data_IF_383219541247
#
_entry.id   IF_383219541247
#
_cell.length_a   1.000
_cell.length_b   1.000
_cell.length_c   1.000
_cell.angle_alpha   90.00
_cell.angle_beta   90.00
_cell.angle_gamma   90.00
#
_symmetry.space_group_name_H-M   'P 1'
#
loop_
_entity.id
_entity.type
_entity.pdbx_description
1 polymer ?
#
# COMPACT_ATOMS: atom_id res chain seq x y z
N UNK A 1 -4.93 11.89 -10.90
CA UNK A 1 -4.46 12.20 -9.96
C UNK A 1 -5.90 11.13 -8.88
N UNK A 2 -7.01 11.50 -9.25
CA UNK A 2 -8.08 10.46 -8.79
C UNK A 2 -7.80 8.82 -8.78
N UNK A 3 -7.43 8.36 -10.09
CA UNK A 3 -6.83 6.82 -10.38
C UNK A 3 -5.39 6.75 -8.59
N UNK A 4 -4.76 7.40 -9.27
CA UNK A 4 -3.68 7.55 -7.89
C UNK A 4 -4.07 7.29 -6.48
N UNK A 5 -4.82 8.39 -6.38
CA UNK A 5 -5.07 8.43 -4.99
C UNK A 5 -6.07 7.24 -4.79
N UNK A 6 -7.30 6.43 -5.51
CA UNK A 6 -7.52 5.30 -5.12
C UNK A 6 -6.79 3.93 -4.86
N UNK A 7 -5.82 4.13 -5.68
CA UNK A 7 -4.66 3.00 -5.56
C UNK A 7 -3.66 2.98 -4.02
N UNK A 8 -3.07 4.60 -3.97
CA UNK A 8 -2.93 4.92 -2.76
C UNK A 8 -3.56 4.67 -1.19
N UNK A 9 -4.95 4.91 -1.30
CA UNK A 9 -5.70 4.21 -0.60
C UNK A 9 -5.74 2.81 -0.59
N UNK A 10 -5.48 1.97 -1.32
CA UNK A 10 -5.56 0.61 -1.49
C UNK A 10 -4.70 0.27 -0.72
N UNK A 11 -3.30 0.55 -0.90
CA UNK A 11 -2.05 0.42 -0.43
C UNK A 11 -2.16 0.56 1.12
N UNK A 12 -2.52 2.11 1.39
CA UNK A 12 -2.59 2.56 3.30
C UNK A 12 -3.35 1.96 3.74
N UNK A 13 -4.86 0.90 3.01
CA UNK A 13 -5.93 0.10 3.85
C UNK A 13 -4.71 -1.47 3.94
N UNK A 14 -3.87 -1.62 3.70
CA UNK A 14 -3.21 -2.78 3.33
C UNK A 14 -2.09 -2.46 4.36
N UNK A 15 -1.69 -1.38 4.58
CA UNK A 15 -0.54 -0.87 5.58
C UNK A 15 -1.38 -0.51 7.38
N UNK A 16 -2.57 -0.18 7.13
CA UNK A 16 -3.04 -0.32 8.32
C UNK A 16 -3.41 -1.73 8.80
N UNK A 17 -3.96 -2.91 7.88
CA UNK A 17 -4.04 -4.35 8.32
C UNK A 17 -3.30 -4.70 9.34
N UNK A 18 -2.06 -4.68 7.82
CA UNK A 18 -0.64 -4.80 8.30
C UNK A 18 -0.17 -4.73 9.75
N UNK A 19 -0.57 -3.44 9.87
CA UNK A 19 0.12 -2.58 11.45
C UNK A 19 -0.77 -3.02 13.16
N UNK A 20 -2.02 -3.30 12.07
CA UNK A 20 -3.27 -3.59 13.12
C UNK A 20 -2.73 -4.94 13.66
N UNK A 21 -2.45 -6.01 12.83
CA UNK A 21 -2.29 -7.58 13.22
C UNK A 21 -0.80 -7.31 14.31
N UNK A 22 -0.03 -6.55 13.91
CA UNK A 22 1.38 -6.42 14.33
C UNK A 22 1.27 -5.77 15.79
N UNK A 23 0.60 -4.62 15.68
CA UNK A 23 0.18 -4.13 17.33
C UNK A 23 -0.57 -4.65 17.91
N UNK A 24 -1.65 -5.88 17.47
CA UNK A 24 -2.65 -6.54 18.34
C UNK A 24 -4.17 -5.61 18.40
N UNK A 25 -4.43 -4.78 17.62
CA UNK A 25 -5.18 -4.15 17.82
C UNK A 25 -6.52 -4.16 16.80
N UNK A 26 -7.83 -4.26 16.63
CA UNK A 26 -8.81 -3.82 15.84
C UNK A 26 -8.40 -2.56 15.38
N UNK A 27 -8.76 -2.53 14.21
CA UNK A 27 -9.31 -1.39 13.57
C UNK A 27 -10.26 -1.31 13.22
N UNK A 28 -11.23 -0.26 13.55
CA UNK A 28 -12.82 -0.25 12.92
C UNK A 28 -12.60 0.76 12.06
N UNK A 29 -13.81 0.89 11.34
CA UNK A 29 -14.16 1.32 10.29
C UNK A 29 -14.26 2.87 10.21
N UNK A 30 -14.47 3.48 11.34
CA UNK A 30 -14.13 4.99 11.90
C UNK A 30 -12.58 5.12 12.05
N UNK A 31 -11.99 4.57 12.33
CA UNK A 31 -10.53 4.33 12.85
C UNK A 31 -9.91 4.56 11.08
N UNK A 32 -9.94 3.66 10.16
CA UNK A 32 -9.85 3.86 9.40
C UNK A 32 -9.99 5.07 8.13
N UNK A 33 -11.28 5.34 8.24
CA UNK A 33 -12.05 7.24 8.08
C UNK A 33 -11.36 8.03 8.38
N UNK A 34 -10.75 7.69 10.01
CA UNK A 34 -9.79 9.18 10.52
C UNK A 34 -8.43 9.27 9.77
N UNK A 35 -8.05 7.91 9.44
CA UNK A 35 -6.61 7.66 9.04
C UNK A 35 -6.45 8.00 7.37
N UNK A 36 -7.39 8.04 6.39
CA UNK A 36 -7.44 8.27 5.26
C UNK A 36 -7.69 10.28 5.02
N UNK A 37 -8.11 10.45 6.08
CA UNK A 37 -8.81 11.78 6.23
C UNK A 37 -7.59 12.33 6.86
N UNK A 38 -6.80 12.04 7.64
CA UNK A 38 -4.83 12.82 8.06
C UNK A 38 -4.16 12.67 6.57
N UNK A 39 -3.79 11.21 6.12
CA UNK A 39 -3.42 11.15 4.86
C UNK A 39 -3.76 12.12 3.99
N UNK A 40 -5.35 12.37 3.45
CA UNK A 40 -5.71 13.46 2.60
C UNK A 40 -5.00 14.53 3.22
N UNK A 41 -5.29 15.22 4.15
CA UNK A 41 -4.99 16.86 4.70
C UNK A 41 -3.03 16.35 4.87
N UNK A 42 -2.53 15.43 5.14
CA UNK A 42 -0.90 16.14 4.47
C UNK A 42 -0.86 16.04 3.59
N UNK A 43 -1.01 15.14 2.40
CA UNK A 43 -0.95 15.48 0.74
C UNK A 43 -1.67 16.82 0.58
N UNK A 44 -2.39 17.56 1.38
CA UNK A 44 -2.94 18.93 1.09
C UNK A 44 -1.84 19.77 1.27
N UNK A 45 -1.66 19.65 2.82
CA UNK A 45 0.02 20.49 3.31
C UNK A 45 0.83 20.35 2.53
N UNK A 46 1.28 18.94 2.42
CA UNK A 46 2.51 19.08 1.21
C UNK A 46 2.56 20.17 -0.35
N UNK A 47 1.04 19.87 -0.99
CA UNK A 47 0.69 20.40 -1.76
C UNK A 47 0.97 21.93 -1.63
N UNK A 48 1.16 22.74 -0.25
CA UNK A 48 0.86 23.97 -0.31
C UNK A 48 2.43 24.63 -0.49
N UNK A 49 3.62 22.90 -0.18
CA UNK A 49 5.04 23.23 -0.02
C UNK A 49 5.42 22.97 -1.12
N UNK A 50 4.65 22.66 -2.19
CA UNK A 50 5.36 22.15 -3.67
C UNK A 50 5.95 20.62 -3.01
N UNK A 51 5.39 19.88 -2.53
CA UNK A 51 5.46 18.24 -2.53
C UNK A 51 4.51 17.41 -3.47
N UNK A 52 4.88 16.01 -3.64
CA UNK A 52 4.72 15.61 -4.61
C UNK A 52 3.34 14.81 -3.53
N UNK A 53 2.39 13.68 -4.07
CA UNK A 53 1.65 13.08 -3.42
C UNK A 53 2.53 12.12 -2.53
N UNK A 54 2.23 11.94 -1.26
CA UNK A 54 2.78 10.50 -0.37
C UNK A 54 1.96 10.01 0.00
N UNK A 55 2.17 8.56 0.59
CA UNK A 55 1.58 7.30 0.95
C UNK A 55 2.02 7.07 2.02
N UNK A 56 1.23 6.18 3.37
CA UNK A 56 1.65 5.67 4.09
C UNK A 56 3.30 4.59 3.96
N UNK A 57 4.26 4.89 4.76
CA UNK A 57 5.19 4.35 3.95
C UNK A 57 5.18 2.51 5.10
N UNK A 58 4.82 1.64 4.01
CA UNK A 58 4.93 0.09 4.31
C UNK A 58 6.25 -0.32 4.81
N UNK A 59 7.19 0.27 4.55
CA UNK A 59 8.37 -0.13 4.82
C UNK A 59 8.87 -0.19 6.60
N UNK A 60 7.76 0.71 7.20
CA UNK A 60 7.85 0.83 8.76
C UNK A 60 7.09 -0.09 9.69
N UNK A 61 6.18 -0.35 8.78
CA UNK A 61 5.70 -2.12 9.63
C UNK A 61 6.75 -3.11 9.62
N UNK A 62 7.63 -3.18 8.89
CA UNK A 62 8.81 -3.89 9.16
C UNK A 62 9.91 -3.49 10.15
N UNK A 63 9.49 -2.36 10.21
CA UNK A 63 10.61 -1.64 11.34
C UNK A 63 10.01 -1.86 13.15
N UNK A 64 8.60 -1.70 13.21
CA UNK A 64 8.32 -1.46 13.82
C UNK A 64 7.54 -3.63 14.48
N UNK A 65 7.57 -4.49 13.65
CA UNK A 65 7.72 -5.46 13.73
C UNK A 65 8.80 -6.29 14.43
N UNK A 66 9.91 -5.46 13.87
CA UNK A 66 11.24 -5.97 14.19
C UNK A 66 11.72 -5.66 15.47
N UNK A 67 11.87 -3.85 15.73
CA UNK A 67 12.20 -3.46 16.63
C UNK A 67 11.29 -3.53 17.72
N UNK A 68 9.82 -3.78 17.98
CA UNK A 68 8.44 -4.57 18.62
C UNK A 68 8.13 -2.94 19.20
N UNK A 69 9.01 -1.66 18.90
CA UNK A 69 8.76 -0.55 19.45
C UNK A 69 7.10 -0.12 19.45
N UNK A 70 6.08 -0.70 19.84
CA UNK A 70 4.83 -0.05 19.31
C UNK A 70 4.10 1.81 19.75
N UNK A 71 4.67 1.93 19.94
CA UNK A 71 4.57 3.15 20.62
C UNK A 71 4.59 4.54 19.60
N UNK A 72 3.70 5.47 19.32
CA UNK A 72 2.73 6.60 18.87
C UNK A 72 3.42 7.34 19.01
N UNK A 73 4.62 7.86 20.45
CA UNK A 73 5.86 8.52 20.79
C UNK A 73 6.46 8.96 19.69
N UNK A 74 6.86 7.61 19.96
CA UNK A 74 8.19 7.65 18.39
C UNK A 74 8.41 7.89 17.33
N UNK A 75 6.75 7.76 16.37
CA UNK A 75 6.48 8.55 15.40
C UNK A 75 6.31 9.88 15.67
N UNK A 76 5.53 10.18 16.47
CA UNK A 76 5.84 12.07 16.53
C UNK A 76 6.77 12.69 16.76
N UNK A 77 7.68 11.79 17.61
CA UNK A 77 9.00 12.72 17.87
C UNK A 77 9.39 12.51 16.58
N UNK A 78 9.68 11.34 15.69
CA UNK A 78 10.67 10.96 14.21
C UNK A 78 10.16 12.32 13.25
N UNK A 79 8.33 12.60 13.20
CA UNK A 79 7.72 13.33 12.59
C UNK A 79 8.82 14.77 12.69
N UNK A 80 8.64 15.20 14.42
CA UNK A 80 9.13 16.37 14.36
C UNK A 80 10.35 16.79 14.07
N UNK A 81 11.20 15.67 14.40
CA UNK A 81 12.96 15.95 13.95
C UNK A 81 12.76 15.72 12.63
N UNK A 82 12.02 15.18 11.64
CA UNK A 82 11.82 15.66 10.28
C UNK A 82 11.74 16.97 9.59
N UNK A 83 10.71 17.12 9.93
CA UNK A 83 10.52 18.35 10.15
C UNK A 83 11.51 19.85 10.27
N UNK A 84 12.31 19.66 11.34
CA UNK A 84 13.25 20.41 11.54
C UNK A 84 14.41 20.42 10.92
N UNK A 85 14.79 19.12 10.57
CA UNK A 85 15.85 18.13 9.65
C UNK A 85 15.68 19.53 7.94
N UNK A 86 14.18 19.14 7.40
CA UNK A 86 13.65 19.79 6.22
C UNK A 86 13.84 21.38 6.02
N UNK A 87 13.59 22.11 7.70
CA UNK A 87 13.69 23.58 8.13
C UNK A 87 15.25 24.13 7.43
N UNK A 88 16.31 22.75 8.04
CA UNK A 88 17.61 23.36 7.42
C UNK A 88 18.56 23.30 6.06
N UNK A 89 18.81 24.63 5.59
CA UNK A 89 18.99 23.95 4.47
C UNK A 89 20.41 23.33 4.08
N UNK A 90 21.36 23.27 4.79
CA UNK A 90 22.33 22.48 4.74
C UNK A 90 21.95 20.69 4.16
N UNK A 91 21.04 20.34 5.11
CA UNK A 91 20.60 19.30 4.66
C UNK A 91 19.81 19.07 3.25
N UNK A 92 19.28 19.69 3.02
CA UNK A 92 19.48 19.63 1.30
C UNK A 92 20.32 19.84 0.17
N UNK A 93 21.28 20.45 1.09
CA UNK A 93 22.70 20.47 0.28
C UNK A 93 23.09 19.39 0.35
N UNK A 94 23.04 18.49 1.37
CA UNK A 94 23.74 17.45 1.89
C UNK A 94 23.17 16.22 0.43
N UNK A 95 21.59 16.38 0.16
CA UNK A 95 20.65 15.62 -0.18
C UNK A 95 21.07 15.41 -2.18
N UNK A 96 21.94 16.60 -2.24
CA UNK A 96 22.37 16.65 -3.79
C UNK A 96 23.55 16.34 -4.12
N UNK A 97 24.71 16.15 -3.12
CA UNK A 97 25.96 15.60 -3.34
C UNK A 97 25.45 13.90 -2.91
N UNK A 98 24.53 13.15 -2.76
CA UNK A 98 24.40 12.32 -2.68
C UNK A 98 24.68 11.39 -4.24
N UNK A 99 25.70 10.36 -4.38
CA UNK A 99 26.34 10.04 -5.81
C UNK A 99 24.51 9.28 -6.30
N UNK A 100 24.26 8.95 -7.42
CA UNK A 100 23.11 8.57 -8.40
C UNK A 100 22.91 6.75 -8.50
N UNK A 101 24.21 6.23 -8.46
CA UNK A 101 24.48 4.81 -7.48
C UNK A 101 24.17 4.77 -6.26
N UNK A 102 23.80 5.45 -5.29
CA UNK A 102 23.37 5.38 -4.06
C UNK A 102 21.97 5.48 -4.08
N UNK A 103 21.62 6.75 -4.66
CA UNK A 103 19.81 6.88 -4.85
C UNK A 103 19.13 5.81 -5.31
N UNK A 104 19.86 5.20 -6.65
CA UNK A 104 19.26 4.14 -7.33
C UNK A 104 19.51 2.63 -6.69
N UNK A 105 20.48 2.62 -5.38
CA UNK A 105 20.45 1.00 -4.17
C UNK A 105 19.22 1.31 -3.24
N UNK A 106 19.21 2.65 -2.74
CA UNK A 106 18.08 3.03 -1.90
C UNK A 106 16.71 2.56 -2.87
N UNK A 107 16.29 3.32 -4.16
CA UNK A 107 15.30 3.36 -4.74
C UNK A 107 15.18 1.86 -5.22
N UNK A 108 15.79 1.45 -5.64
CA UNK A 108 15.66 -0.47 -5.44
C UNK A 108 14.90 -1.55 -4.87
N UNK A 109 15.92 -0.76 -3.37
CA UNK A 109 15.20 -1.27 -2.11
C UNK A 109 14.01 -0.97 -1.90
N UNK A 110 13.12 0.44 -1.76
CA UNK A 110 12.20 0.63 -1.87
C UNK A 110 11.36 0.41 -2.28
N UNK A 111 11.45 0.23 -3.40
CA UNK A 111 10.44 -0.46 -4.82
C UNK A 111 10.32 -2.00 -4.30
N UNK A 112 11.52 -2.81 -4.59
CA UNK A 112 11.41 -4.05 -4.06
C UNK A 112 10.78 -4.44 -2.59
N UNK A 113 10.92 -3.62 -1.84
CA UNK A 113 10.03 -3.58 -0.76
C UNK A 113 8.34 -3.55 -0.80
N UNK A 114 8.08 -2.52 -1.72
CA UNK A 114 6.83 -2.42 -2.22
C UNK A 114 5.97 -3.88 -3.02
N UNK A 115 7.14 -4.50 -3.76
CA UNK A 115 6.99 -5.33 -4.27
C UNK A 115 6.30 -6.26 -3.43
N UNK A 116 7.07 -6.66 -2.55
CA UNK A 116 7.15 -7.49 -1.48
C UNK A 116 5.84 -7.68 -0.36
N UNK A 117 5.32 -6.76 -0.24
CA UNK A 117 4.19 -5.64 0.45
C UNK A 117 3.01 -6.54 0.05
N UNK A 118 2.99 -6.24 -1.75
CA UNK A 118 1.65 -6.64 -2.81
C UNK A 118 1.77 -8.06 -2.36
N UNK A 119 2.84 -8.79 -2.71
CA UNK A 119 3.15 -10.21 -2.32
C UNK A 119 2.27 -11.01 -1.28
N UNK A 120 2.75 -9.64 -0.14
CA UNK A 120 1.95 -10.68 1.55
C UNK A 120 0.83 -10.51 1.17
N UNK A 121 0.15 -9.27 0.65
CA UNK A 121 -0.86 -9.08 0.60
C UNK A 121 -2.22 -9.87 0.09
N UNK A 122 -1.02 -10.38 -1.13
CA UNK A 122 -2.16 -11.62 -2.23
C UNK A 122 -2.31 -13.06 -1.31
N UNK A 123 -1.05 -13.03 -0.38
CA UNK A 123 -1.02 -14.07 0.65
C UNK A 123 -2.05 -14.62 1.28
N UNK A 124 -3.03 -13.49 1.51
CA UNK A 124 -4.61 -13.30 2.03
C UNK A 124 -5.35 -13.57 1.01
N UNK A 125 -5.40 -13.94 -0.15
CA UNK A 125 -6.17 -14.52 -1.17
C UNK A 125 -6.23 -16.36 -1.21
N UNK A 126 -7.30 -17.05 -1.25
CA UNK A 126 -7.56 -18.49 -1.78
C UNK A 126 -7.21 -18.16 -3.29
N UNK A 127 -5.66 -18.91 -3.72
CA UNK A 127 -5.13 -18.75 -5.03
C UNK A 127 -5.59 -20.83 -5.31
N UNK A 128 -6.47 -21.73 -4.44
CA UNK A 128 -7.33 -22.83 -4.75
C UNK A 128 -8.57 -22.21 -5.80
N UNK A 129 -9.11 -21.09 -5.81
CA UNK A 129 -9.93 -20.60 -7.03
C UNK A 129 -9.64 -20.06 -8.03
N UNK A 130 -9.43 -20.88 -9.41
CA UNK A 130 -9.07 -20.30 -10.68
C UNK A 130 -9.25 -18.69 -10.97
N UNK A 131 -10.73 -18.35 -10.83
CA UNK A 131 -10.79 -17.17 -10.85
C UNK A 131 -9.86 -15.86 -10.44
N UNK A 132 -9.38 -16.28 -8.93
CA UNK A 132 -8.61 -15.35 -8.13
C UNK A 132 -7.31 -15.48 -8.72
N UNK A 133 -6.49 -16.36 -9.81
CA UNK A 133 -5.55 -16.32 -10.41
C UNK A 133 -5.35 -15.80 -11.32
N UNK A 134 -6.50 -16.44 -12.08
CA UNK A 134 -6.98 -15.96 -13.57
C UNK A 134 -6.53 -13.92 -13.69
N UNK A 135 -7.55 -13.23 -12.31
CA UNK A 135 -7.38 -12.21 -11.91
C UNK A 135 -6.48 -11.66 -11.91
N UNK A 136 -5.26 -12.18 -11.27
CA UNK A 136 -3.96 -12.03 -10.63
C UNK A 136 -3.00 -11.46 -12.26
N UNK A 137 -3.35 -12.76 -12.76
CA UNK A 137 -2.33 -13.02 -13.76
C UNK A 137 -2.32 -12.07 -14.94
N UNK A 138 -4.16 -11.51 -15.47
CA UNK A 138 -4.09 -10.71 -16.70
C UNK A 138 -3.96 -9.58 -15.75
N UNK A 139 -4.01 -8.77 -14.77
CA UNK A 139 -3.61 -7.63 -14.07
C UNK A 139 -2.16 -7.13 -13.88
N UNK A 140 -1.29 -8.37 -13.23
CA UNK A 140 0.19 -8.33 -13.66
C UNK A 140 0.61 -8.14 -15.37
N UNK A 141 0.13 -9.09 -15.65
CA UNK A 141 0.42 -9.43 -17.46
C UNK A 141 0.51 -8.08 -17.98
N UNK A 142 -1.19 -7.69 -17.77
CA UNK A 142 -1.51 -6.26 -18.88
C UNK A 142 -0.63 -4.91 -18.07
N UNK A 143 -0.68 -4.91 -16.78
CA UNK A 143 0.53 -3.41 -16.42
C UNK A 143 1.74 -3.69 -16.47
N UNK A 144 2.34 -5.05 -16.92
CA UNK A 144 3.67 -4.80 -17.28
C UNK A 144 4.12 -4.79 -18.69
N UNK A 145 2.74 -5.47 -19.32
CA UNK A 145 2.81 -5.17 -20.97
C UNK A 145 2.92 -4.02 -21.40
N UNK A 146 1.65 -3.26 -20.99
CA UNK A 146 1.76 -1.51 -21.17
C UNK A 146 3.29 -1.20 -21.00
N UNK A 147 3.84 -1.34 -19.69
CA UNK A 147 4.99 -0.65 -19.53
C UNK A 147 6.34 -1.02 -20.36
N UNK A 148 6.58 -2.64 -20.54
CA UNK A 148 7.07 -2.86 -21.37
C UNK A 148 7.29 -2.49 -23.17
N UNK A 149 5.93 -2.60 -23.11
CA UNK A 149 6.11 -2.95 -25.00
C UNK A 149 4.76 -1.78 -25.17
N UNK A 150 4.90 -0.03 -24.93
CA UNK A 150 3.51 0.56 -24.76
C UNK A 150 2.98 0.55 -26.59
N UNK A 151 3.96 0.31 -27.62
CA UNK A 151 3.39 0.14 -28.58
C UNK A 151 2.67 -0.99 -29.17
N UNK A 152 2.32 -1.73 -27.97
CA UNK A 152 0.96 -2.91 -27.67
C UNK A 152 -0.42 -1.95 -27.82
N UNK A 153 -0.57 -1.00 -27.68
CA UNK A 153 -1.96 -0.19 -27.26
C UNK A 153 -1.89 1.27 -28.11
N UNK A 154 -0.94 1.02 -29.32
CA UNK A 154 -1.15 2.54 -30.15
C UNK A 154 -1.92 2.70 -31.62
N UNK A 155 -3.06 1.29 -31.54
CA UNK A 155 -3.39 1.56 -32.22
C UNK A 155 -5.26 1.80 -31.31
N UNK A 156 -5.38 1.54 -30.68
CA UNK A 156 -6.85 1.97 -29.62
C UNK A 156 -6.88 3.37 -29.48
N UNK A 157 -8.38 3.89 -29.38
CA UNK A 157 -8.91 4.55 -28.98
C UNK A 157 -8.14 5.42 -28.17
N UNK A 158 -7.88 6.70 -28.32
CA UNK A 158 -7.04 7.58 -27.47
C UNK A 158 -7.64 7.72 -26.40
N UNK A 159 -8.49 7.60 -25.47
CA UNK A 159 -9.35 7.25 -24.14
C UNK A 159 -8.40 6.05 -24.04
N UNK A 160 -8.51 4.71 -24.84
CA UNK A 160 -7.58 3.44 -24.24
C UNK A 160 -6.61 3.79 -23.86
N UNK A 161 -5.49 4.73 -24.69
CA UNK A 161 -4.58 4.99 -24.64
C UNK A 161 -3.69 5.70 -23.06
N UNK A 162 -4.73 6.72 -23.10
CA UNK A 162 -4.54 7.03 -21.54
C UNK A 162 -4.33 6.29 -20.37
N UNK A 163 -5.34 5.49 -20.56
CA UNK A 163 -4.77 4.48 -19.43
C UNK A 163 -4.13 3.27 -19.61
N UNK A 164 -3.67 2.89 -20.71
CA UNK A 164 -2.83 1.80 -20.74
C UNK A 164 -1.82 2.61 -21.56
N UNK A 165 -1.10 4.19 -20.89
CA UNK A 165 -0.18 4.72 -20.98
C UNK A 165 0.82 4.98 -19.17
N UNK A 166 -0.16 3.98 -18.23
CA UNK A 166 0.37 3.79 -17.12
C UNK A 166 0.44 2.14 -16.92
N UNK A 167 1.10 1.32 -16.55
CA UNK A 167 0.86 0.10 -15.91
C UNK A 167 -0.29 -0.11 -14.39
N UNK A 168 0.17 0.57 -14.06
CA UNK A 168 -0.28 0.78 -12.62
C UNK A 168 -1.93 0.67 -12.48
N UNK A 169 -2.37 1.64 -13.44
CA UNK A 169 -3.32 2.01 -14.09
C UNK A 169 -4.34 1.14 -14.76
N UNK A 170 -3.04 0.50 -15.37
CA UNK A 170 -4.05 -0.56 -17.02
C UNK A 170 -4.23 -1.94 -15.91
N UNK A 171 -3.34 -1.84 -15.06
CA UNK A 171 -2.98 -3.25 -14.22
C UNK A 171 -4.30 -3.53 -13.26
N UNK A 172 -4.19 -2.25 -12.11
CA UNK A 172 -5.42 -2.11 -11.27
C UNK A 172 -7.02 -1.86 -11.85
N UNK A 173 -7.35 -2.00 -13.12
CA UNK A 173 -8.36 -1.39 -13.58
C UNK A 173 -8.34 -3.12 -14.17
N UNK A 174 -7.61 -3.30 -14.78
CA UNK A 174 -7.76 -4.73 -15.07
C UNK A 174 -8.32 -5.88 -14.06
N UNK A 175 -7.74 -5.77 -12.79
CA UNK A 175 -7.81 -6.33 -11.65
C UNK A 175 -9.39 -5.65 -10.98
N UNK A 176 -9.54 -4.97 -10.95
CA UNK A 176 -10.86 -4.33 -10.47
C UNK A 176 -11.92 -4.68 -11.59
N UNK A 177 -12.21 -4.30 -13.17
CA UNK A 177 -12.93 -5.21 -13.68
C UNK A 177 -13.18 -6.60 -13.43
N UNK A 178 -12.14 -7.21 -13.54
CA UNK A 178 -12.05 -8.71 -13.77
C UNK A 178 -12.95 -9.58 -12.03
N UNK A 179 -12.20 -8.64 -11.05
CA UNK A 179 -13.24 -9.18 -9.72
C UNK A 179 -14.40 -9.01 -9.98
N UNK A 180 -14.95 -7.60 -10.55
CA UNK A 180 -16.26 -7.71 -10.43
C UNK A 180 -17.01 -8.54 -11.53
N UNK A 181 -16.42 -8.98 -12.58
CA UNK A 181 -16.91 -9.59 -13.32
C UNK A 181 -16.92 -11.43 -13.01
N UNK A 182 -16.22 -11.72 -12.47
CA UNK A 182 -15.72 -13.16 -11.71
C UNK A 182 -16.40 -13.54 -10.54
N UNK A 183 -16.07 -12.35 -9.75
CA UNK A 183 -16.88 -12.49 -8.15
C UNK A 183 -17.65 -11.37 -7.92
N UNK A 184 -18.84 -10.87 -8.49
CA UNK A 184 -19.91 -10.28 -8.37
C UNK A 184 -20.81 -11.26 -8.53
N UNK A 185 -21.51 -10.93 -7.32
CA UNK A 185 -22.73 -11.82 -6.92
C UNK A 185 -22.62 -13.31 -5.99
N UNK A 186 -21.18 -13.58 -5.63
CA UNK A 186 -20.62 -14.01 -4.53
C UNK A 186 -20.18 -13.02 -3.48
N UNK A 187 -20.90 -12.82 -2.23
CA UNK A 187 -20.42 -12.13 -1.20
C UNK A 187 -19.05 -12.91 -0.58
N UNK A 188 -18.45 -12.29 -1.08
CA UNK A 188 -16.83 -12.50 -0.50
C UNK A 188 -17.25 -12.58 1.11
N UNK A 189 -16.82 -14.12 1.57
CA UNK A 189 -17.20 -14.11 2.95
C UNK A 189 -15.95 -13.44 3.35
N UNK A 190 -15.71 -12.31 2.97
CA UNK A 190 -14.61 -11.61 4.32
C UNK A 190 -15.45 -12.32 5.75
N UNK A 191 -14.77 -13.17 6.32
CA UNK A 191 -14.75 -13.23 7.90
C UNK A 191 -14.97 -12.23 8.47
N UNK A 192 -16.32 -12.23 9.05
CA UNK A 192 -16.54 -10.83 9.45
C UNK A 192 -14.75 -11.01 10.63
N UNK A 193 -13.71 -10.15 10.48
CA UNK A 193 -12.89 -9.90 11.62
C UNK A 193 -13.03 -10.39 13.07
N UNK A 194 -14.02 -10.49 13.77
CA UNK A 194 -14.71 -11.04 14.31
C UNK A 194 -14.72 -12.26 14.76
N UNK A 195 -14.64 -13.46 13.90
CA UNK A 195 -14.22 -14.75 13.92
C UNK A 195 -12.84 -15.21 13.91
N UNK A 196 -12.02 -14.86 13.60
CA UNK A 196 -10.57 -14.72 13.57
C UNK A 196 -9.62 -14.48 15.16
N UNK A 197 -10.26 -13.14 15.46
CA UNK A 197 -10.63 -12.71 16.55
C UNK A 197 -11.10 -13.11 17.92
N UNK A 198 -12.00 -14.20 17.55
CA UNK A 198 -12.26 -14.98 18.71
C UNK A 198 -11.66 -15.66 19.13
N UNK A 199 -11.85 -16.53 17.90
CA UNK A 199 -10.65 -17.92 18.07
C UNK A 199 -9.10 -17.66 18.66
N UNK A 200 -8.36 -16.61 18.37
CA UNK A 200 -7.51 -16.04 19.01
C UNK A 200 -7.30 -15.71 20.15
N UNK A 201 -8.40 -15.25 20.59
CA UNK A 201 -9.13 -14.72 22.13
C UNK A 201 -8.88 -15.93 22.54
N UNK A 202 -9.76 -17.33 22.14
CA UNK A 202 -10.52 -18.77 22.94
C UNK A 202 -8.75 -19.20 23.24
N UNK A 203 -7.99 -18.80 22.39
CA UNK A 203 -6.55 -19.81 22.55
C UNK A 203 -5.56 -18.91 23.37
N UNK A 204 -5.61 -17.84 23.38
CA UNK A 204 -4.63 -17.12 24.65
C UNK A 204 -5.48 -16.88 26.05
N UNK A 205 -6.80 -17.18 25.83
CA UNK A 205 -7.41 -17.63 27.25
C UNK A 205 -7.21 -18.65 28.06
N UNK A 206 -6.83 -19.85 26.57
CA UNK A 206 -6.84 -21.05 27.08
C UNK A 206 -5.40 -21.28 27.68
N UNK A 207 -3.98 -20.99 27.09
CA UNK A 207 -2.90 -20.84 27.66
C UNK A 207 -2.63 -19.86 28.66
N UNK A 208 -3.61 -19.13 29.27
CA UNK A 208 -3.25 -18.58 31.13
C UNK A 208 -4.06 -19.44 31.75
N UNK A 209 -4.72 -21.05 31.38
CA UNK A 209 -5.10 -21.40 32.55
C UNK A 209 -4.45 -22.73 32.90
N UNK A 210 -3.26 -23.06 32.33
CA UNK A 210 -1.67 -23.82 32.62
C UNK A 210 -0.90 -23.33 33.25
#
# INVERSE_FOLDING_TARGET
MSIVGIVSMIETTGVYLALSEICGKKIDEKAMQHGYRAEGLAILLGGFFNAFPYTTFSQNVGLVQMTRVKSRSVTVVCGVALVALGLIPKIGAITVLIPNAVIGGATLAMFGMVIASGVRMLGKVDFSRQENLLIVACAVGIGMGVTVQPALFAHFPSLIQILTNNGIVAGSLTALILNLILNAGRRTSAEPIDAASKQMIAETSAAKEV
#
